data_IF_311917470914
#
_entry.id   IF_311917470914
#
_cell.length_a   1.000
_cell.length_b   1.000
_cell.length_c   1.000
_cell.angle_alpha   90.00
_cell.angle_beta   90.00
_cell.angle_gamma   90.00
#
_symmetry.space_group_name_H-M   'P 1'
#
loop_
_entity.id
_entity.type
_entity.pdbx_description
1 polymer ?
#
# COMPACT_ATOMS: atom_id res chain seq x y z
N UNK A 1 -33.15 3.93 -45.21
CA UNK A 1 -34.67 3.87 -44.72
C UNK A 1 -34.22 3.40 -43.25
N UNK A 2 -34.74 4.07 -42.28
CA UNK A 2 -35.07 3.50 -40.75
C UNK A 2 -36.31 3.72 -40.90
N UNK A 3 -37.24 2.62 -39.42
CA UNK A 3 -37.80 3.14 -38.96
C UNK A 3 -37.75 3.33 -37.45
N UNK A 4 -38.26 4.40 -36.59
CA UNK A 4 -38.26 4.88 -35.25
C UNK A 4 -38.96 4.01 -34.77
N UNK A 5 -39.29 3.40 -33.45
CA UNK A 5 -40.32 3.71 -32.05
C UNK A 5 -39.70 4.74 -30.90
N UNK A 6 -40.37 5.74 -31.12
CA UNK A 6 -40.18 6.80 -29.51
C UNK A 6 -41.72 5.98 -28.63
N UNK A 7 -40.52 5.74 -27.56
CA UNK A 7 -42.00 5.49 -26.40
C UNK A 7 -42.22 7.17 -25.19
N UNK A 8 -42.92 7.15 -25.29
CA UNK A 8 -43.11 8.58 -24.25
C UNK A 8 -44.80 8.90 -23.51
N UNK A 9 -44.70 8.77 -22.26
CA UNK A 9 -45.85 8.81 -21.46
C UNK A 9 -45.36 9.47 -19.79
N UNK A 10 -45.29 10.97 -20.35
CA UNK A 10 -46.56 11.62 -19.92
C UNK A 10 -46.63 11.88 -18.21
N UNK A 11 -46.45 12.56 -18.12
CA UNK A 11 -46.38 13.29 -15.99
C UNK A 11 -47.31 13.23 -15.20
N UNK A 12 -47.27 13.01 -14.24
CA UNK A 12 -47.98 13.55 -12.93
C UNK A 12 -47.39 14.78 -12.02
N UNK A 13 -47.85 15.87 -11.83
CA UNK A 13 -47.75 16.89 -11.42
C UNK A 13 -48.48 16.86 -9.91
N UNK A 14 -47.57 17.09 -8.54
CA UNK A 14 -48.07 18.09 -6.83
C UNK A 14 -47.62 18.49 -7.16
N UNK A 15 -48.16 19.89 -6.75
CA UNK A 15 -48.01 21.32 -5.96
C UNK A 15 -48.15 21.10 -4.81
N UNK A 16 -46.80 21.46 -4.11
CA UNK A 16 -46.68 22.98 -3.65
C UNK A 16 -47.11 23.06 -2.17
N UNK A 17 -46.57 23.22 -1.30
CA UNK A 17 -46.77 24.29 -0.14
C UNK A 17 -45.26 25.08 0.59
N UNK A 18 -45.40 26.48 0.05
CA UNK A 18 -44.36 27.45 0.38
C UNK A 18 -44.95 27.97 2.29
N UNK A 19 -43.58 27.77 3.24
CA UNK A 19 -43.67 28.26 4.21
C UNK A 19 -42.87 29.03 4.79
N UNK A 20 -43.21 30.18 5.45
CA UNK A 20 -42.67 31.36 5.36
C UNK A 20 -41.59 31.09 6.92
N UNK A 21 -40.27 31.93 7.11
CA UNK A 21 -39.41 32.33 7.66
C UNK A 21 -39.74 33.64 8.52
N UNK A 22 -39.99 33.09 9.67
CA UNK A 22 -40.33 34.14 10.64
C UNK A 22 -38.88 34.19 11.71
N UNK A 23 -38.11 35.62 12.02
CA UNK A 23 -37.21 35.62 12.70
C UNK A 23 -37.86 35.99 14.30
N UNK A 24 -37.85 35.42 15.22
CA UNK A 24 -37.64 35.72 16.66
C UNK A 24 -36.24 35.37 17.29
N UNK A 25 -36.32 36.14 18.23
CA UNK A 25 -34.75 36.41 18.89
C UNK A 25 -33.96 35.25 19.82
N UNK A 26 -32.90 34.82 19.69
CA UNK A 26 -31.58 35.07 20.87
C UNK A 26 -32.00 34.60 22.25
N UNK A 27 -31.30 33.46 22.68
CA UNK A 27 -31.13 33.71 24.29
C UNK A 27 -30.10 32.99 24.72
N UNK A 28 -28.86 33.33 24.89
CA UNK A 28 -27.57 32.57 25.37
C UNK A 28 -27.69 31.96 26.00
N UNK A 29 -26.28 30.98 26.26
CA UNK A 29 -25.53 30.28 26.92
C UNK A 29 -25.91 29.24 28.32
N UNK A 30 -25.56 27.93 27.99
CA UNK A 30 -25.49 27.24 29.11
C UNK A 30 -23.52 26.94 29.10
N UNK A 31 -23.08 27.70 30.37
CA UNK A 31 -21.97 27.18 30.45
C UNK A 31 -21.61 25.97 30.74
N UNK A 32 -20.18 24.94 29.94
CA UNK A 32 -20.32 24.28 31.01
C UNK A 32 -18.63 23.67 30.11
N UNK A 33 -17.57 24.02 30.24
CA UNK A 33 -16.33 23.72 29.54
C UNK A 33 -15.90 22.18 30.72
N UNK A 34 -16.46 20.99 30.01
CA UNK A 34 -15.88 19.87 31.07
C UNK A 34 -14.48 19.89 30.47
N UNK A 35 -13.19 19.45 30.84
CA UNK A 35 -11.88 18.65 30.07
C UNK A 35 -12.44 18.18 28.87
N UNK A 36 -11.53 19.15 28.03
CA UNK A 36 -10.96 18.29 27.04
C UNK A 36 -10.59 17.40 26.87
N UNK A 37 -10.73 16.01 27.39
CA UNK A 37 -10.08 14.53 27.36
C UNK A 37 -9.52 15.15 25.70
N UNK A 38 -8.03 14.64 25.56
CA UNK A 38 -7.15 14.88 24.69
C UNK A 38 -7.66 13.39 23.52
N UNK A 39 -8.43 13.00 22.55
CA UNK A 39 -8.87 11.96 21.77
C UNK A 39 -8.09 10.90 22.83
N UNK A 40 -8.68 9.97 22.64
CA UNK A 40 -7.92 8.92 23.67
C UNK A 40 -6.53 8.72 22.64
N UNK A 41 -6.11 8.02 23.83
CA UNK A 41 -4.73 7.46 22.89
C UNK A 41 -4.71 6.59 21.97
N UNK A 42 -4.16 6.62 20.68
CA UNK A 42 -4.25 5.82 19.38
C UNK A 42 -4.00 4.14 20.41
N UNK A 43 -4.64 3.58 19.91
CA UNK A 43 -5.17 2.30 20.43
C UNK A 43 -3.77 1.67 19.73
N UNK A 44 -3.39 0.40 21.05
CA UNK A 44 -2.18 0.18 21.58
C UNK A 44 -2.01 -0.69 20.70
N UNK A 45 -1.69 -0.50 19.49
CA UNK A 45 -0.97 -1.65 18.38
C UNK A 45 -0.16 -2.50 18.53
N UNK A 46 -0.46 -3.67 18.16
CA UNK A 46 0.89 -5.09 18.80
C UNK A 46 1.96 -4.31 18.42
N UNK A 47 3.46 -3.82 18.86
CA UNK A 47 4.51 -3.51 18.09
C UNK A 47 5.07 -3.92 17.25
N UNK A 48 5.58 -3.89 16.08
CA UNK A 48 6.76 -4.62 15.06
C UNK A 48 7.49 -5.19 15.91
N UNK A 49 8.33 -6.68 14.94
CA UNK A 49 9.10 -7.56 15.32
C UNK A 49 9.62 -7.28 14.01
N UNK A 50 11.05 -7.30 14.27
CA UNK A 50 12.13 -7.92 12.90
C UNK A 50 11.88 -9.61 13.24
N UNK A 51 11.76 -9.57 11.77
CA UNK A 51 11.25 -10.76 11.45
C UNK A 51 12.13 -11.67 10.53
N UNK A 52 13.27 -11.18 9.92
CA UNK A 52 14.07 -11.60 9.22
C UNK A 52 15.55 -9.62 8.32
N UNK A 53 15.63 -10.65 7.53
CA UNK A 53 17.03 -9.63 6.78
C UNK A 53 17.33 -10.18 6.04
N UNK A 54 17.47 -9.75 4.52
CA UNK A 54 18.61 -10.74 3.77
C UNK A 54 19.07 -9.75 2.78
N UNK A 55 20.45 -9.88 2.42
CA UNK A 55 21.24 -9.38 0.78
C UNK A 55 20.86 -9.84 0.01
N UNK A 56 20.84 -9.14 -1.21
CA UNK A 56 20.63 -9.63 -2.75
C UNK A 56 20.99 -8.71 -3.62
N UNK A 57 22.19 -9.66 -4.58
CA UNK A 57 22.27 -8.87 -5.36
C UNK A 57 21.30 -8.74 -7.02
N UNK A 58 20.70 -7.37 -6.91
CA UNK A 58 19.47 -7.51 -7.77
C UNK A 58 20.12 -7.24 -9.39
N UNK A 59 19.95 -8.04 -9.98
CA UNK A 59 20.29 -8.15 -11.70
C UNK A 59 19.77 -8.61 -12.38
N UNK A 60 19.76 -8.22 -13.68
CA UNK A 60 18.85 -8.50 -15.12
C UNK A 60 18.11 -9.27 -15.07
N UNK A 61 17.97 -10.76 -14.77
CA UNK A 61 16.74 -11.65 -14.05
C UNK A 61 15.63 -11.29 -13.29
N UNK A 62 16.39 -10.20 -12.02
CA UNK A 62 15.10 -9.59 -11.43
C UNK A 62 14.73 -8.43 -11.73
N UNK A 63 14.99 -7.66 -12.59
CA UNK A 63 14.18 -6.34 -13.52
C UNK A 63 13.34 -6.99 -14.43
N UNK A 64 13.09 -8.40 -14.93
CA UNK A 64 12.34 -8.94 -15.93
C UNK A 64 11.07 -9.74 -15.17
N UNK A 65 10.05 -9.36 -15.36
CA UNK A 65 8.45 -9.80 -14.88
C UNK A 65 8.24 -11.10 -15.89
N UNK A 66 7.78 -12.43 -15.38
CA UNK A 66 7.33 -13.68 -16.30
C UNK A 66 6.65 -13.20 -18.02
N UNK A 67 6.29 -11.87 -18.45
CA UNK A 67 6.03 -11.72 -19.65
C UNK A 67 7.45 -11.56 -20.20
N UNK A 68 8.35 -11.10 -20.05
CA UNK A 68 9.44 -10.73 -20.47
C UNK A 68 9.54 -9.01 -20.29
N UNK A 69 8.58 -8.66 -19.67
CA UNK A 69 8.86 -6.81 -20.08
C UNK A 69 9.96 -6.11 -18.85
N UNK A 70 10.23 -5.67 -19.07
CA UNK A 70 10.88 -4.39 -17.59
C UNK A 70 10.12 -4.23 -16.69
N UNK A 71 10.88 -4.44 -15.44
CA UNK A 71 9.97 -3.71 -14.57
C UNK A 71 10.13 -2.44 -14.01
N UNK A 72 9.03 -1.83 -13.22
CA UNK A 72 9.15 -0.05 -13.77
C UNK A 72 9.45 0.00 -12.38
N UNK A 73 9.02 -0.44 -11.33
CA UNK A 73 8.79 -0.23 -9.93
C UNK A 73 9.78 -0.88 -8.80
N UNK A 74 10.02 -0.22 -7.84
CA UNK A 74 11.05 -1.02 -7.18
C UNK A 74 10.20 -2.22 -6.06
N UNK A 75 9.30 -2.17 -6.05
CA UNK A 75 8.54 -3.05 -5.16
C UNK A 75 8.55 -4.40 -6.23
N UNK A 76 8.05 -4.49 -7.63
CA UNK A 76 8.21 -5.45 -8.79
C UNK A 76 9.67 -6.04 -8.65
N UNK A 77 10.62 -5.47 -9.02
CA UNK A 77 12.16 -5.86 -8.69
C UNK A 77 12.37 -6.82 -7.61
N UNK A 78 12.27 -6.40 -6.12
CA UNK A 78 12.34 -7.12 -5.04
C UNK A 78 10.99 -8.51 -4.34
N UNK A 79 10.57 -8.27 -5.63
CA UNK A 79 8.94 -9.33 -5.47
C UNK A 79 9.87 -10.31 -6.59
N UNK A 80 10.51 -10.12 -7.88
CA UNK A 80 10.44 -10.84 -8.73
C UNK A 80 12.08 -11.87 -8.40
N UNK A 81 12.45 -11.05 -7.57
CA UNK A 81 14.00 -11.28 -6.65
C UNK A 81 13.56 -12.10 -5.86
N UNK A 82 12.34 -12.18 -4.83
CA UNK A 82 11.92 -13.51 -3.65
C UNK A 82 11.32 -14.60 -4.76
N UNK A 83 10.83 -14.44 -5.98
CA UNK A 83 10.52 -15.37 -6.62
C UNK A 83 11.92 -16.14 -7.30
N UNK A 84 12.62 -15.50 -8.14
CA UNK A 84 13.71 -16.09 -8.35
C UNK A 84 14.53 -16.99 -7.18
N UNK A 85 14.92 -16.60 -6.28
CA UNK A 85 15.15 -17.03 -5.38
C UNK A 85 14.82 -17.93 -4.58
N UNK A 86 13.48 -18.41 -4.35
CA UNK A 86 13.01 -18.94 -3.47
C UNK A 86 12.10 -20.14 -4.41
N UNK A 87 11.63 -19.42 -5.72
CA UNK A 87 10.63 -20.18 -6.11
C UNK A 87 12.01 -21.16 -7.68
N UNK A 88 12.49 -19.94 -8.25
CA UNK A 88 12.98 -20.09 -9.69
C UNK A 88 14.78 -21.08 -9.22
N UNK A 89 15.17 -21.31 -8.21
CA UNK A 89 16.28 -21.03 -7.85
C UNK A 89 17.71 -20.56 -8.79
N UNK A 90 17.28 -19.57 -9.04
CA UNK A 90 17.90 -18.23 -10.17
C UNK A 90 18.69 -17.30 -8.53
N UNK A 91 19.80 -17.55 -8.72
CA UNK A 91 20.64 -16.82 -7.47
C UNK A 91 21.84 -16.20 -7.79
N UNK A 92 22.38 -15.34 -7.16
CA UNK A 92 23.84 -14.88 -7.18
C UNK A 92 24.66 -14.97 -5.61
N UNK A 93 25.59 -15.24 -6.15
CA UNK A 93 27.03 -15.74 -5.20
C UNK A 93 26.85 -14.90 -3.65
N UNK A 94 26.12 -14.00 -3.19
CA UNK A 94 25.95 -13.03 -2.32
C UNK A 94 24.75 -12.88 -1.67
N UNK A 95 23.37 -13.86 -2.68
CA UNK A 95 22.22 -13.81 -2.01
C UNK A 95 22.07 -14.50 -0.96
N UNK A 96 21.16 -14.36 0.18
CA UNK A 96 20.86 -14.60 1.21
C UNK A 96 19.27 -15.04 1.82
N UNK A 97 19.05 -16.00 1.96
CA UNK A 97 17.29 -16.47 2.19
C UNK A 97 16.79 -15.61 3.07
N UNK A 98 15.72 -16.29 3.58
CA UNK A 98 14.54 -15.36 4.16
C UNK A 98 13.49 -16.25 4.08
N UNK A 99 12.98 -15.79 5.90
CA UNK A 99 11.80 -17.05 6.57
C UNK A 99 10.72 -16.21 5.89
N UNK A 100 10.44 -15.15 5.49
CA UNK A 100 9.64 -14.33 5.28
C UNK A 100 8.74 -14.83 3.77
N UNK A 101 9.52 -14.75 3.32
CA UNK A 101 9.28 -14.99 1.56
C UNK A 101 9.65 -15.92 0.83
N UNK A 102 10.13 -17.45 1.81
CA UNK A 102 9.66 -18.47 1.54
C UNK A 102 8.23 -19.02 0.78
N UNK A 103 7.12 -18.07 1.37
CA UNK A 103 5.83 -18.50 1.36
C UNK A 103 5.53 -17.17 0.21
N UNK A 104 5.05 -17.81 -0.70
CA UNK A 104 4.69 -17.00 -2.03
C UNK A 104 3.74 -16.34 -1.82
N UNK A 105 2.65 -16.49 -0.46
CA UNK A 105 1.59 -15.36 -0.19
C UNK A 105 2.35 -14.23 0.20
N UNK A 106 3.80 -14.78 1.27
CA UNK A 106 4.03 -12.89 1.58
C UNK A 106 4.61 -12.21 0.05
N UNK A 107 5.29 -12.81 -0.74
CA UNK A 107 5.93 -12.05 -1.65
C UNK A 107 4.79 -11.10 -2.42
N UNK A 108 3.22 -11.36 -2.68
CA UNK A 108 2.43 -10.16 -2.70
C UNK A 108 2.60 -9.29 -2.37
N UNK A 109 2.48 -9.23 -0.64
CA UNK A 109 2.54 -7.99 -0.15
C UNK A 109 3.53 -6.94 0.08
N UNK A 110 4.27 -7.43 -0.95
CA UNK A 110 5.71 -6.62 -0.92
C UNK A 110 5.77 -5.35 -1.48
N UNK A 111 4.45 -4.95 -2.25
CA UNK A 111 4.29 -3.55 -2.43
C UNK A 111 3.66 -2.97 -1.28
N UNK A 112 2.61 -3.34 -0.80
CA UNK A 112 2.29 -2.53 0.64
C UNK A 112 3.38 -2.62 2.10
N UNK A 113 4.01 -3.55 2.07
CA UNK A 113 5.21 -3.78 3.08
C UNK A 113 6.00 -2.37 2.87
N UNK A 114 6.51 -2.09 2.05
CA UNK A 114 7.63 -1.06 1.16
C UNK A 114 6.65 0.56 1.43
N UNK A 115 5.26 0.36 1.11
CA UNK A 115 4.83 1.35 1.07
C UNK A 115 4.56 1.60 2.90
N UNK A 116 4.56 0.40 3.59
CA UNK A 116 4.53 0.98 4.84
C UNK A 116 5.86 1.25 5.90
N UNK A 117 7.35 1.43 5.29
CA UNK A 117 8.48 0.94 5.50
C UNK A 117 9.12 2.18 4.90
N UNK A 118 10.54 2.15 4.68
CA UNK A 118 11.37 2.90 4.36
C UNK A 118 12.35 2.43 2.75
N UNK A 119 11.94 3.57 1.78
CA UNK A 119 12.69 3.34 0.91
C UNK A 119 12.77 5.06 0.02
N UNK A 120 14.46 5.29 -0.33
CA UNK A 120 14.63 6.80 -0.70
C UNK A 120 13.86 6.71 -2.10
N UNK A 121 13.72 8.14 -2.75
CA UNK A 121 13.19 7.71 -4.24
C UNK A 121 14.98 7.43 -5.13
N UNK A 122 15.87 7.53 -4.58
CA UNK A 122 16.88 7.67 -5.16
C UNK A 122 17.96 6.13 -5.50
N UNK A 123 17.19 5.49 -3.82
CA UNK A 123 17.48 4.08 -3.76
C UNK A 123 16.25 3.50 -4.92
N UNK A 124 14.76 3.70 -4.98
CA UNK A 124 13.74 3.30 -5.40
C UNK A 124 14.36 2.69 -6.69
N UNK A 125 14.39 3.87 -7.71
CA UNK A 125 14.63 4.38 -8.83
C UNK A 125 16.36 3.02 -9.08
N UNK A 126 17.71 3.49 -8.23
CA UNK A 126 18.91 2.74 -8.34
C UNK A 126 18.25 1.23 -8.38
N UNK A 127 17.34 0.40 -7.74
CA UNK A 127 17.19 -0.96 -7.98
C UNK A 127 16.28 -1.05 -9.03
N UNK A 128 15.40 -0.23 -9.64
CA UNK A 128 15.31 -0.33 -11.15
C UNK A 128 16.01 -0.24 -12.37
N UNK A 129 16.61 0.72 -11.95
CA UNK A 129 17.85 1.14 -13.20
C UNK A 129 19.10 0.39 -13.16
N UNK A 130 19.65 0.56 -12.05
CA UNK A 130 21.22 -0.37 -12.13
C UNK A 130 20.81 -2.12 -11.20
N UNK A 131 21.96 -2.57 -11.38
CA UNK A 131 22.40 -3.53 -11.07
C UNK A 131 22.93 -2.86 -9.97
N UNK A 132 22.33 -3.47 -8.06
CA UNK A 132 22.48 -3.13 -6.97
C UNK A 132 22.50 -4.23 -5.69
N UNK A 133 23.76 -4.07 -4.56
CA UNK A 133 23.33 -4.65 -3.52
C UNK A 133 22.87 -4.21 -2.64
N UNK A 134 21.64 -4.89 -2.04
CA UNK A 134 20.30 -4.18 -1.53
C UNK A 134 20.68 -5.34 0.20
N UNK A 135 20.19 -4.35 1.54
CA UNK A 135 19.38 -5.58 1.98
C UNK A 135 18.07 -4.83 2.83
N UNK A 136 17.77 -6.08 2.97
CA UNK A 136 16.41 -6.00 3.24
C UNK A 136 15.79 -6.31 4.53
N UNK A 137 15.90 -4.86 5.60
CA UNK A 137 14.85 -5.49 6.99
C UNK A 137 13.43 -5.99 6.99
N UNK A 138 12.80 -7.29 7.69
CA UNK A 138 11.39 -7.56 7.20
C UNK A 138 11.05 -7.49 9.01
N UNK A 139 9.67 -6.31 8.78
CA UNK A 139 9.08 -6.64 9.87
C UNK A 139 7.78 -7.10 9.84
N UNK A 140 7.56 -7.72 10.77
CA UNK A 140 6.24 -8.15 11.12
C UNK A 140 5.03 -7.81 12.38
N UNK A 141 3.95 -7.75 12.26
CA UNK A 141 2.88 -7.46 13.39
C UNK A 141 1.93 -8.42 13.45
N UNK A 142 1.79 -8.65 14.83
CA UNK A 142 0.89 -10.29 14.87
C UNK A 142 1.50 -11.74 14.01
N UNK A 143 2.75 -11.47 14.24
CA UNK A 143 3.08 -12.76 12.88
C UNK A 143 2.96 -12.48 10.93
N UNK A 144 2.48 -11.46 10.77
CA UNK A 144 2.17 -11.29 9.40
C UNK A 144 2.91 -10.13 9.27
N UNK A 145 3.38 -10.33 7.88
CA UNK A 145 4.70 -9.48 7.24
C UNK A 145 4.11 -7.98 7.10
N UNK A 146 4.19 -6.96 7.72
CA UNK A 146 4.08 -5.73 7.56
C UNK A 146 4.63 -4.85 6.86
N UNK A 147 5.80 -4.32 7.35
CA UNK A 147 7.02 -3.71 6.74
C UNK A 147 8.30 -4.17 6.27
N UNK A 148 8.78 -3.45 5.09
CA UNK A 148 9.49 -3.87 4.41
C UNK A 148 10.95 -1.97 4.60
N UNK A 149 11.89 -2.31 5.74
CA UNK A 149 13.22 -0.98 5.29
C UNK A 149 14.40 -1.74 4.16
N UNK A 150 14.48 -0.56 3.50
CA UNK A 150 15.37 -0.89 2.61
C UNK A 150 16.88 -0.50 2.27
N UNK A 151 17.74 -0.71 1.93
CA UNK A 151 19.27 -0.01 1.92
C UNK A 151 19.84 -0.55 1.08
N UNK A 152 20.24 0.30 0.16
CA UNK A 152 21.30 0.27 -1.26
C UNK A 152 22.67 0.32 -1.21
N UNK A 153 23.40 -0.33 -0.97
CA UNK A 153 24.75 -0.18 -0.70
C UNK A 153 25.60 0.22 -2.73
#
# INVERSE_FOLDING_TARGET
MRPTRKSTRTALLCAAILATAACTDNDAQTDNAGPSDPPAAEETRVPLKMAGQYKAFLYGPDHTGASGARLTEAWEVLREDRINFHERGVTQADDQSDPVFADPANREKIETMLANGSLTENAARRIVEDNVLVQVDIYTRDDEPERLDVFVY
#
